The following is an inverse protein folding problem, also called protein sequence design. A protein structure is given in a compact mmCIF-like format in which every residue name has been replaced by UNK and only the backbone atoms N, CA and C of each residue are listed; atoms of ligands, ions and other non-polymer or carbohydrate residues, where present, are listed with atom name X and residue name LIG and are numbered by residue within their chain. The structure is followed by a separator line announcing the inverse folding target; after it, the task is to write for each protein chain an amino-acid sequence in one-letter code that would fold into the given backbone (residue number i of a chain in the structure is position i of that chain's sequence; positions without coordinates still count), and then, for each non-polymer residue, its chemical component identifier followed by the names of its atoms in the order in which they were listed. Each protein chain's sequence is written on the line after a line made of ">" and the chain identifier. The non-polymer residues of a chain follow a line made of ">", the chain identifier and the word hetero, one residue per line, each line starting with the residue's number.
data_IF_519097702235
#
_entry.id   IF_519097702235
#
_cell.length_a   1.000
_cell.length_b   1.000
_cell.length_c   1.000
_cell.angle_alpha   90.00
_cell.angle_beta   90.00
_cell.angle_gamma   90.00
#
_symmetry.space_group_name_H-M   'P 1'
#
loop_
_entity.id
_entity.type
_entity.pdbx_description
1 polymer ?
#
# COMPACT_ATOMS: atom_id res chain seq x y z
N UNK A 1 -12.51 21.65 -29.97
CA UNK A 1 -13.34 20.55 -30.09
C UNK A 1 -12.58 19.80 -29.07
N UNK A 2 -13.41 18.93 -27.95
CA UNK A 2 -13.24 18.33 -26.95
C UNK A 2 -12.43 16.77 -26.61
N UNK A 3 -11.22 17.21 -26.05
CA UNK A 3 -10.37 15.96 -25.16
C UNK A 3 -11.56 14.90 -25.17
N UNK A 4 -11.33 13.72 -25.58
CA UNK A 4 -12.37 12.60 -24.76
C UNK A 4 -11.82 12.48 -23.23
N UNK A 5 -12.64 12.69 -22.53
CA UNK A 5 -12.73 12.10 -20.60
C UNK A 5 -13.21 10.94 -20.18
N UNK A 6 -12.43 10.45 -19.44
CA UNK A 6 -12.58 8.85 -18.91
C UNK A 6 -12.68 9.49 -17.21
N UNK A 7 -13.55 8.40 -16.73
CA UNK A 7 -13.18 8.94 -15.12
C UNK A 7 -12.77 7.48 -14.61
N UNK A 8 -12.12 7.39 -13.34
CA UNK A 8 -12.25 6.13 -12.76
C UNK A 8 -12.55 6.79 -11.68
N UNK A 9 -13.44 5.75 -11.62
CA UNK A 9 -14.42 5.64 -9.80
C UNK A 9 -14.07 5.07 -9.18
N UNK A 10 -13.93 5.46 -7.80
CA UNK A 10 -13.27 4.50 -6.31
C UNK A 10 -14.43 5.08 -5.28
N UNK A 11 -15.29 4.13 -4.80
CA UNK A 11 -16.26 4.11 -4.02
C UNK A 11 -15.93 2.74 -3.14
N UNK A 12 -15.55 3.72 -1.93
CA UNK A 12 -15.73 2.97 -0.73
C UNK A 12 -17.43 3.36 0.00
N UNK A 13 -17.31 2.83 1.51
CA UNK A 13 -18.46 3.01 2.20
C UNK A 13 -18.58 4.37 2.67
N UNK A 14 -17.73 5.22 2.67
CA UNK A 14 -17.22 6.67 3.05
C UNK A 14 -17.53 7.40 2.42
N UNK A 15 -17.24 7.32 0.52
CA UNK A 15 -16.55 8.11 -0.20
C UNK A 15 -16.65 7.64 -1.17
N UNK A 16 -17.32 8.39 -2.33
CA UNK A 16 -17.25 8.41 -3.76
C UNK A 16 -15.81 9.48 -4.48
N UNK A 17 -15.25 9.25 -5.15
CA UNK A 17 -13.94 9.71 -5.48
C UNK A 17 -13.50 9.34 -7.06
N UNK A 18 -13.82 10.45 -7.56
CA UNK A 18 -13.30 10.04 -9.05
C UNK A 18 -12.21 10.64 -9.47
N UNK A 19 -11.39 10.06 -10.81
CA UNK A 19 -10.38 10.52 -11.08
C UNK A 19 -10.44 10.55 -12.88
N UNK A 20 -10.26 11.99 -13.00
CA UNK A 20 -10.15 12.44 -14.67
C UNK A 20 -8.63 12.06 -15.07
N UNK A 21 -8.85 11.39 -16.08
CA UNK A 21 -7.84 10.83 -17.44
C UNK A 21 -8.33 11.93 -18.72
N UNK A 22 -8.08 12.33 -19.33
CA UNK A 22 -7.99 12.66 -20.70
C UNK A 22 -7.34 12.31 -21.85
N UNK A 23 -7.86 12.39 -22.99
CA UNK A 23 -7.05 11.94 -24.58
C UNK A 23 -7.04 12.98 -25.06
N UNK A 24 -6.05 13.44 -26.00
CA UNK A 24 -6.04 14.17 -26.80
C UNK A 24 -6.12 13.82 -28.21
N UNK A 25 -6.36 14.43 -29.18
CA UNK A 25 -6.39 14.51 -30.48
C UNK A 25 -5.55 13.51 -31.64
N UNK A 26 -4.22 13.70 -30.48
CA UNK A 26 -2.81 12.86 -31.26
C UNK A 26 -3.25 11.14 -30.45
N UNK A 27 -4.47 10.93 -29.20
CA UNK A 27 -4.72 9.86 -28.92
C UNK A 27 -3.79 9.89 -27.70
N UNK A 28 -2.70 10.67 -27.15
CA UNK A 28 -2.49 10.68 -25.78
C UNK A 28 -3.30 10.59 -24.62
N UNK A 29 -2.68 9.85 -23.95
CA UNK A 29 -3.87 9.88 -22.19
C UNK A 29 -2.84 10.77 -21.32
N UNK A 30 -3.91 11.29 -20.36
CA UNK A 30 -2.99 12.34 -19.41
C UNK A 30 -4.00 12.05 -18.71
N UNK A 31 -3.43 12.18 -17.21
CA UNK A 31 -4.18 12.56 -15.90
C UNK A 31 -4.51 13.89 -15.30
N UNK A 32 -5.71 14.01 -15.40
CA UNK A 32 -5.91 15.53 -15.07
C UNK A 32 -6.99 15.60 -13.44
N UNK A 33 -6.32 14.42 -12.52
CA UNK A 33 -6.48 14.41 -10.99
C UNK A 33 -7.98 14.12 -10.59
N UNK A 34 -8.22 14.68 -9.49
CA UNK A 34 -9.03 14.03 -8.83
C UNK A 34 -10.45 15.14 -9.41
N UNK A 35 -11.90 14.36 -10.03
CA UNK A 35 -13.07 15.00 -10.68
C UNK A 35 -14.48 15.05 -9.85
N UNK A 36 -15.08 15.67 -9.99
CA UNK A 36 -16.12 15.88 -9.48
C UNK A 36 -17.19 15.80 -10.50
N UNK A 37 -17.81 14.47 -11.50
CA UNK A 37 -18.40 14.04 -12.56
C UNK A 37 -19.88 14.24 -12.15
N UNK A 38 -20.94 15.66 -13.34
CA UNK A 38 -22.24 15.12 -12.59
C UNK A 38 -22.43 13.73 -13.23
N UNK A 39 -23.70 12.94 -12.41
CA UNK A 39 -24.25 12.06 -12.54
C UNK A 39 -25.11 12.06 -14.19
N UNK A 40 -25.63 13.51 -14.35
CA UNK A 40 -25.75 13.78 -16.14
C UNK A 40 -24.74 13.26 -17.21
N UNK A 41 -23.58 13.20 -16.41
CA UNK A 41 -22.06 12.94 -17.69
C UNK A 41 -22.19 11.62 -17.37
N UNK A 42 -22.23 11.18 -16.12
CA UNK A 42 -21.65 9.85 -16.16
C UNK A 42 -22.69 8.59 -16.71
N UNK A 43 -23.89 8.93 -16.33
CA UNK A 43 -25.20 8.61 -17.26
C UNK A 43 -25.13 8.33 -19.07
N UNK A 44 -24.41 9.43 -19.35
CA UNK A 44 -24.22 9.13 -20.81
C UNK A 44 -22.78 8.11 -21.36
N UNK A 45 -22.44 7.46 -20.30
CA UNK A 45 -21.11 7.14 -20.58
C UNK A 45 -21.42 5.27 -19.75
N UNK A 46 -20.73 4.50 -20.88
CA UNK A 46 -20.43 3.15 -20.40
C UNK A 46 -19.44 2.73 -18.85
N UNK A 47 -20.05 2.46 -18.30
CA UNK A 47 -19.87 1.96 -17.22
C UNK A 47 -19.10 0.26 -17.19
N UNK A 48 -17.83 0.28 -17.08
CA UNK A 48 -17.11 -1.04 -16.84
C UNK A 48 -16.29 -0.90 -15.55
N UNK A 49 -16.24 -2.55 -15.11
CA UNK A 49 -15.96 -2.48 -13.86
C UNK A 49 -14.01 -3.11 -13.97
N UNK A 50 -13.62 -2.22 -13.24
CA UNK A 50 -11.78 -2.29 -12.46
C UNK A 50 -11.47 -3.23 -12.56
N UNK A 51 -10.40 -3.24 -12.47
CA UNK A 51 -9.19 -4.47 -12.59
C UNK A 51 -9.60 -5.06 -11.30
N UNK A 52 -9.79 -6.96 -10.93
CA UNK A 52 -9.44 -8.04 -10.26
C UNK A 52 -8.66 -8.00 -9.47
N UNK A 53 -7.46 -7.40 -10.06
CA UNK A 53 -6.34 -7.36 -9.32
C UNK A 53 -5.32 -6.91 -7.90
N UNK A 54 -6.51 -6.26 -7.46
CA UNK A 54 -6.96 -6.05 -6.22
C UNK A 54 -8.38 -5.79 -5.72
N UNK A 55 -8.61 -7.04 -4.97
CA UNK A 55 -9.96 -7.82 -4.06
C UNK A 55 -9.67 -7.50 -2.57
N UNK A 56 -10.86 -6.99 -2.05
CA UNK A 56 -10.62 -7.28 -0.33
C UNK A 56 -10.58 -8.52 0.02
N UNK A 57 -10.88 -9.56 -0.97
CA UNK A 57 -11.28 -10.81 -0.71
C UNK A 57 -9.88 -11.50 -0.58
N UNK A 58 -9.14 -11.48 -0.98
CA UNK A 58 -7.51 -11.73 -0.30
C UNK A 58 -6.87 -11.79 0.68
N UNK A 59 -8.07 -10.81 1.40
CA UNK A 59 -6.80 -9.95 2.78
C UNK A 59 -7.84 -10.83 3.98
N UNK A 60 -7.57 -11.66 4.66
CA UNK A 60 -7.96 -12.00 6.25
C UNK A 60 -8.29 -10.73 6.97
N UNK A 61 -7.46 -9.51 7.05
CA UNK A 61 -8.34 -8.06 7.22
C UNK A 61 -7.58 -6.67 6.25
N UNK A 62 -8.88 -6.12 6.36
CA UNK A 62 -8.39 -5.18 4.90
C UNK A 62 -9.56 -3.66 5.84
N UNK A 63 -8.28 -2.52 5.98
CA UNK A 63 -9.40 -1.46 6.75
C UNK A 63 -10.59 -1.12 5.74
N UNK A 64 -11.81 -0.60 6.46
CA UNK A 64 -12.91 -0.31 5.07
C UNK A 64 -12.67 1.08 4.44
N UNK A 65 -11.92 1.46 4.59
CA UNK A 65 -11.06 2.49 3.30
C UNK A 65 -10.34 2.13 2.57
N UNK A 66 -10.05 1.04 2.41
CA UNK A 66 -9.56 0.15 1.25
C UNK A 66 -10.19 -1.16 0.71
N UNK A 67 -11.38 -0.81 1.13
CA UNK A 67 -12.77 -1.96 0.58
C UNK A 67 -13.41 -0.76 -0.13
N UNK A 68 -13.23 -1.23 -1.41
CA UNK A 68 -13.66 -0.25 -3.06
C UNK A 68 -13.70 -0.97 -4.01
N UNK A 69 -15.20 -0.68 -4.27
CA UNK A 69 -15.63 -0.96 -5.76
C UNK A 69 -14.97 0.43 -6.59
N UNK A 70 -14.53 -0.41 -7.89
CA UNK A 70 -13.75 0.53 -8.90
C UNK A 70 -14.62 0.45 -9.96
N UNK A 71 -14.76 1.11 -10.53
CA UNK A 71 -15.58 1.34 -12.14
C UNK A 71 -15.16 2.28 -12.72
N UNK A 72 -15.11 2.31 -14.10
CA UNK A 72 -14.15 3.17 -15.17
C UNK A 72 -15.50 3.42 -15.64
N UNK A 73 -15.61 4.57 -16.43
CA UNK A 73 -16.74 5.31 -17.07
C UNK A 73 -15.67 5.66 -18.44
N UNK A 74 -16.55 5.31 -19.58
CA UNK A 74 -15.60 5.45 -20.89
C UNK A 74 -16.81 6.15 -21.77
N UNK A 75 -16.47 7.22 -22.52
CA UNK A 75 -17.41 7.85 -23.56
C UNK A 75 -18.02 6.98 -24.54
N UNK A 76 -19.73 6.43 -24.78
CA UNK A 76 -20.13 5.64 -25.50
C UNK A 76 -19.46 5.42 -27.05
N UNK A 77 -19.79 6.93 -27.37
CA UNK A 77 -19.14 7.62 -28.85
C UNK A 77 -17.69 6.89 -28.93
N UNK A 78 -16.97 6.86 -28.36
CA UNK A 78 -15.16 6.58 -27.91
C UNK A 78 -14.87 5.48 -29.65
N UNK A 79 -14.25 6.38 -30.03
CA UNK A 79 -13.47 6.02 -31.36
C UNK A 79 -12.00 5.41 -31.04
N UNK A 80 -11.60 3.85 -31.45
CA UNK A 80 -10.25 3.79 -31.42
C UNK A 80 -9.49 3.83 -29.98
N UNK A 81 -9.79 3.35 -28.80
CA UNK A 81 -9.27 3.08 -27.70
C UNK A 81 -8.23 2.17 -27.78
N UNK A 82 -7.35 2.59 -27.37
CA UNK A 82 -5.70 1.43 -27.47
C UNK A 82 -5.88 0.90 -26.75
N UNK A 83 -5.53 -0.50 -26.72
CA UNK A 83 -5.71 -1.30 -25.83
C UNK A 83 -4.71 -1.29 -24.19
N UNK A 84 -3.79 -0.61 -24.63
CA UNK A 84 -2.80 -0.52 -23.51
C UNK A 84 -3.54 0.79 -22.28
N UNK A 85 -4.33 1.92 -23.19
CA UNK A 85 -5.09 3.08 -22.04
C UNK A 85 -6.16 2.15 -21.60
N UNK A 86 -6.87 1.42 -22.89
CA UNK A 86 -8.20 0.55 -21.76
C UNK A 86 -7.28 0.06 -20.79
N UNK A 87 -6.41 -1.12 -20.96
CA UNK A 87 -5.81 -1.79 -20.10
C UNK A 87 -5.66 -0.57 -18.57
N UNK A 88 -4.52 0.17 -19.12
CA UNK A 88 -3.97 1.44 -17.99
C UNK A 88 -5.48 1.83 -17.14
N UNK A 89 -6.36 2.26 -17.40
CA UNK A 89 -7.30 2.84 -17.02
C UNK A 89 -7.80 1.63 -16.45
N UNK A 90 -8.10 0.38 -16.17
CA UNK A 90 -8.89 -0.50 -15.67
C UNK A 90 -7.84 -0.95 -14.43
N UNK A 91 -6.54 -0.57 -14.11
CA UNK A 91 -5.33 -0.96 -13.39
C UNK A 91 -5.41 0.00 -12.56
N UNK A 92 -5.42 1.42 -13.02
CA UNK A 92 -5.16 2.58 -12.12
C UNK A 92 -5.54 2.98 -10.92
N UNK A 93 -7.50 2.31 -11.19
CA UNK A 93 -7.69 2.85 -9.71
C UNK A 93 -7.49 2.46 -8.59
N UNK A 94 -6.94 1.09 -8.23
CA UNK A 94 -6.28 0.12 -7.14
C UNK A 94 -5.13 1.09 -6.97
N UNK A 95 -4.48 1.39 -8.05
CA UNK A 95 -2.72 2.35 -7.30
C UNK A 95 -3.11 3.67 -7.05
N UNK A 96 -4.55 4.13 -7.37
CA UNK A 96 -5.30 5.43 -7.12
C UNK A 96 -5.37 5.38 -5.36
N UNK A 97 -6.11 4.72 -5.39
CA UNK A 97 -6.66 4.50 -4.00
C UNK A 97 -5.49 3.98 -2.99
N UNK A 98 -4.04 3.41 -3.32
CA UNK A 98 -3.31 3.34 -2.30
C UNK A 98 -2.24 4.10 -2.41
N UNK A 99 -2.18 5.40 -3.01
CA UNK A 99 -2.06 6.54 -3.21
C UNK A 99 -2.43 7.53 -2.48
N UNK A 100 -4.02 7.62 -2.20
CA UNK A 100 -4.66 8.50 -1.43
C UNK A 100 -4.83 8.00 0.22
N UNK A 101 -4.39 6.67 0.37
CA UNK A 101 -4.65 5.97 1.56
C UNK A 101 -3.18 6.34 2.39
N UNK A 102 -2.08 6.57 1.32
CA UNK A 102 -0.90 6.41 1.96
C UNK A 102 -0.18 5.03 2.22
N UNK A 103 -0.55 3.75 1.52
CA UNK A 103 -0.99 2.48 1.80
C UNK A 103 0.75 1.95 0.94
N UNK A 104 2.23 2.48 1.31
CA UNK A 104 3.33 2.65 0.63
C UNK A 104 3.49 1.60 0.39
N UNK A 105 3.25 0.30 1.21
CA UNK A 105 4.13 -1.04 0.29
C UNK A 105 2.64 -1.57 -0.30
N UNK A 106 1.31 -1.34 -0.41
CA UNK A 106 0.54 -1.85 -1.11
C UNK A 106 0.54 -1.01 -2.58
N UNK A 107 0.84 -0.03 -2.70
CA UNK A 107 1.45 0.87 -4.15
C UNK A 107 2.60 0.28 -4.76
N UNK A 108 3.76 -0.37 -3.82
CA UNK A 108 4.50 -0.80 -4.52
C UNK A 108 4.28 -2.47 -4.88
N UNK A 109 3.67 -3.35 -3.99
CA UNK A 109 2.46 -4.77 -4.64
C UNK A 109 2.28 -4.62 -6.04
N UNK A 110 0.94 -3.53 -6.16
CA UNK A 110 0.45 -3.00 -6.96
C UNK A 110 1.20 -2.80 -8.45
N UNK A 111 2.02 -1.85 -8.21
CA UNK A 111 2.93 -1.31 -9.37
C UNK A 111 3.94 -2.87 -10.01
N UNK A 112 4.35 -3.37 -8.92
CA UNK A 112 4.94 -4.61 -9.42
C UNK A 112 3.79 -6.13 -9.92
N UNK A 113 2.69 -6.17 -9.46
CA UNK A 113 1.77 -7.13 -10.12
C UNK A 113 1.38 -6.57 -11.89
N UNK A 114 1.35 -5.26 -11.90
CA UNK A 114 1.03 -4.62 -13.23
C UNK A 114 2.07 -3.88 -13.83
N UNK A 115 3.77 -4.34 -13.47
CA UNK A 115 4.08 -3.53 -14.25
C UNK A 115 4.39 -3.26 -15.64
N UNK A 116 4.12 -4.39 -16.75
CA UNK A 116 3.68 -4.39 -17.85
C UNK A 116 2.80 -2.89 -18.36
N UNK A 117 1.99 -3.40 -17.73
CA UNK A 117 0.72 -2.37 -17.98
C UNK A 117 0.90 -1.14 -17.74
N UNK A 118 2.02 -0.63 -16.43
CA UNK A 118 2.04 0.83 -16.16
C UNK A 118 3.49 1.33 -17.21
N UNK A 119 3.84 0.34 -17.50
CA UNK A 119 5.33 1.09 -18.11
C UNK A 119 5.04 1.43 -19.28
N UNK A 120 3.96 1.79 -20.21
CA UNK A 120 3.42 2.61 -21.21
C UNK A 120 3.40 3.60 -21.08
N UNK A 121 2.88 4.19 -19.56
CA UNK A 121 2.61 5.45 -19.12
C UNK A 121 3.37 5.80 -17.99
N UNK A 122 4.81 5.41 -18.14
CA UNK A 122 5.67 5.64 -17.45
C UNK A 122 5.63 7.96 -16.74
N UNK A 123 4.99 8.59 -17.96
CA UNK A 123 5.08 9.85 -17.21
C UNK A 123 3.74 10.28 -16.32
N UNK A 124 2.82 9.40 -16.16
CA UNK A 124 1.51 9.34 -15.90
C UNK A 124 1.76 8.65 -14.48
N UNK A 125 2.33 7.75 -14.82
CA UNK A 125 2.53 6.84 -13.51
C UNK A 125 3.39 7.81 -12.82
N UNK A 126 4.61 8.06 -13.01
CA UNK A 126 5.56 9.08 -11.76
C UNK A 126 4.63 10.27 -11.02
N UNK A 127 3.73 10.88 -11.80
CA UNK A 127 3.16 11.94 -11.62
C UNK A 127 2.14 11.32 -10.44
N UNK A 128 1.64 10.36 -10.52
CA UNK A 128 0.41 9.47 -9.40
C UNK A 128 1.37 8.80 -8.23
N UNK A 129 2.26 8.54 -8.32
CA UNK A 129 3.07 8.37 -7.30
C UNK A 129 4.11 9.07 -6.28
N UNK A 130 4.14 10.38 -7.29
CA UNK A 130 4.96 11.35 -6.58
C UNK A 130 5.15 11.85 -4.96
N UNK A 131 3.32 11.53 -4.51
CA UNK A 131 3.63 11.59 -3.71
C UNK A 131 3.35 10.86 -1.93
N UNK A 132 4.02 9.67 -2.34
CA UNK A 132 4.32 8.37 -1.66
C UNK A 132 5.34 7.50 -1.80
N UNK A 133 6.22 7.87 -3.48
CA UNK A 133 6.94 7.34 -3.45
C UNK A 133 8.36 7.29 -2.62
N UNK A 134 9.16 8.34 -1.98
CA UNK A 134 10.08 7.37 -0.78
C UNK A 134 9.65 6.69 0.10
N UNK A 135 8.41 6.56 0.63
CA UNK A 135 7.80 5.89 1.88
C UNK A 135 8.04 4.71 0.87
N UNK A 136 6.73 4.65 -0.56
CA UNK A 136 7.25 3.36 -0.99
C UNK A 136 8.29 2.27 -1.40
N UNK A 137 9.01 3.30 -1.59
CA UNK A 137 10.97 2.79 -2.12
C UNK A 137 11.29 1.90 -0.92
N UNK A 138 11.25 2.85 -0.04
CA UNK A 138 11.90 2.32 1.37
C UNK A 138 11.34 1.32 2.19
N UNK A 139 9.96 1.10 1.87
CA UNK A 139 8.82 0.11 2.20
C UNK A 139 8.93 -1.54 1.35
N UNK A 140 9.25 -0.84 0.00
CA UNK A 140 9.57 -1.85 -1.26
C UNK A 140 10.89 -3.05 -0.61
N UNK A 141 12.04 -2.35 -0.74
CA UNK A 141 13.53 -2.34 -0.23
C UNK A 141 14.00 -2.82 0.72
N UNK A 142 12.96 -2.06 2.04
CA UNK A 142 13.59 -2.91 3.58
C UNK A 142 12.79 -2.89 4.01
N UNK A 143 11.51 -2.93 3.97
CA UNK A 143 9.81 -2.96 4.54
C UNK A 143 9.22 -4.13 4.32
N UNK A 144 9.52 -4.69 2.57
CA UNK A 144 9.02 -6.01 2.24
C UNK A 144 9.42 -7.28 2.15
N UNK A 145 8.58 -8.07 1.45
CA UNK A 145 9.27 -9.18 1.42
C UNK A 145 10.44 -9.50 0.10
N UNK A 146 10.59 -8.42 -0.79
CA UNK A 146 11.27 -8.97 -1.91
C UNK A 146 12.52 -8.09 -2.03
N UNK A 147 13.08 -8.11 -0.50
CA UNK A 147 15.02 -7.51 -0.70
C UNK A 147 14.99 -5.94 -1.67
N UNK A 148 16.85 -6.46 -1.00
CA UNK A 148 17.55 -5.10 -1.85
C UNK A 148 18.32 -5.40 -3.58
N UNK A 149 17.61 -6.44 -4.47
CA UNK A 149 18.50 -7.31 -4.90
C UNK A 149 19.05 -6.95 -5.95
N UNK A 150 18.08 -5.64 -7.05
CA UNK A 150 18.90 -4.96 -7.86
C UNK A 150 18.72 -3.33 -7.46
N UNK A 151 18.60 -2.98 -5.98
CA UNK A 151 18.41 -1.86 -6.09
C UNK A 151 19.50 -0.70 -5.97
N UNK A 152 20.67 -1.17 -5.24
CA UNK A 152 21.97 -0.75 -5.01
C UNK A 152 22.54 -0.68 -6.85
N UNK A 153 22.80 -1.43 -7.44
CA UNK A 153 22.62 -1.16 -8.65
C UNK A 153 21.79 -0.06 -9.28
N UNK A 154 20.78 -0.02 -9.16
CA UNK A 154 19.82 1.26 -9.84
C UNK A 154 20.16 2.52 -9.28
N UNK A 155 20.42 2.29 -7.84
CA UNK A 155 20.93 3.75 -7.10
C UNK A 155 22.44 4.25 -7.68
N UNK A 156 23.41 3.15 -8.02
CA UNK A 156 24.62 3.89 -7.93
C UNK A 156 24.64 4.17 -9.74
N UNK A 157 23.87 3.53 -10.10
CA UNK A 157 23.43 3.79 -11.45
C UNK A 157 23.30 5.64 -11.92
N UNK A 158 22.07 5.86 -11.47
CA UNK A 158 21.15 6.81 -11.06
C UNK A 158 20.72 7.50 -12.54
N UNK A 159 20.69 6.50 -13.41
CA UNK A 159 19.94 6.77 -14.76
C UNK A 159 18.25 7.20 -14.57
N UNK A 160 18.29 7.95 -15.28
CA UNK A 160 16.68 8.32 -15.84
C UNK A 160 16.30 7.05 -16.06
N UNK A 161 15.00 7.03 -15.68
CA UNK A 161 14.12 6.29 -16.23
C UNK A 161 13.29 6.10 -17.59
N UNK A 162 13.27 5.29 -18.64
CA UNK A 162 12.75 5.31 -19.94
C UNK A 162 11.41 5.03 -19.80
N UNK A 163 10.67 5.40 -20.89
CA UNK A 163 9.63 4.44 -20.96
C UNK A 163 9.26 3.15 -21.10
N UNK A 164 8.50 2.11 -20.68
CA UNK A 164 8.94 0.31 -20.84
C UNK A 164 9.62 0.22 -19.81
N UNK A 165 10.08 0.53 -18.61
CA UNK A 165 11.02 -0.05 -17.31
C UNK A 165 9.49 -0.12 -16.90
N UNK A 166 10.03 -1.75 -16.24
CA UNK A 166 8.75 -2.18 -15.40
C UNK A 166 9.52 -3.08 -13.89
N UNK A 167 10.69 -2.26 -13.64
CA UNK A 167 11.11 -2.81 -12.10
C UNK A 167 10.51 -1.85 -11.35
N UNK A 168 9.89 -2.25 -10.54
CA UNK A 168 9.36 -1.46 -9.36
C UNK A 168 10.24 -0.70 -8.22
N UNK A 169 11.15 -1.33 -8.55
CA UNK A 169 12.08 -0.26 -7.52
C UNK A 169 12.70 0.80 -8.68
N UNK A 170 13.17 0.88 -9.72
CA UNK A 170 13.31 1.89 -9.94
C UNK A 170 12.29 2.43 -10.83
N UNK A 171 11.06 2.56 -11.16
CA UNK A 171 9.93 3.46 -11.05
C UNK A 171 10.01 4.07 -10.41
N UNK A 172 9.52 3.70 -8.41
CA UNK A 172 9.10 3.90 -7.34
C UNK A 172 10.84 5.42 -6.72
N UNK A 173 12.17 4.75 -7.39
CA UNK A 173 13.09 6.03 -7.32
C UNK A 173 13.32 7.01 -8.43
N UNK A 174 12.71 6.88 -9.67
CA UNK A 174 12.61 7.62 -10.35
C UNK A 174 11.46 8.71 -9.86
N UNK A 175 10.45 8.37 -9.35
CA UNK A 175 9.37 9.12 -8.74
C UNK A 175 9.36 9.76 -7.64
N UNK A 176 10.23 9.26 -7.05
CA UNK A 176 10.87 9.94 -5.21
C UNK A 176 12.18 10.71 -5.80
N UNK A 177 12.53 10.51 -6.78
CA UNK A 177 13.87 11.12 -7.16
C UNK A 177 13.95 12.86 -6.59
N UNK A 178 12.98 13.58 -6.56
CA UNK A 178 13.09 15.10 -6.11
C UNK A 178 13.23 15.40 -4.66
N UNK A 179 12.12 13.90 -4.23
CA UNK A 179 11.96 14.03 -2.46
C UNK A 179 13.33 13.51 -1.82
N UNK A 180 14.03 12.48 -2.40
CA UNK A 180 15.25 12.06 -1.99
C UNK A 180 16.45 12.77 -1.79
N UNK A 181 16.80 13.33 -3.31
CA UNK A 181 18.09 13.85 -3.51
C UNK A 181 19.03 12.99 -3.51
N UNK A 182 19.02 11.88 -4.32
CA UNK A 182 20.04 10.95 -4.41
C UNK A 182 21.45 11.57 -4.51
N UNK A 183 21.84 11.50 -3.98
CA UNK A 183 23.94 11.91 -4.21
C UNK A 183 24.89 10.35 -4.03
N UNK A 184 24.74 9.47 -5.01
CA UNK A 184 25.40 8.37 -4.60
C UNK A 184 27.17 8.45 -4.45
N UNK A 185 27.75 9.95 -5.38
CA UNK A 185 28.90 9.62 -4.82
C UNK A 185 29.14 9.41 -3.51
N UNK A 186 28.17 10.22 -2.28
CA UNK A 186 28.31 11.21 -1.37
C UNK A 186 27.72 10.24 -0.39
N UNK A 187 27.18 9.53 -0.62
CA UNK A 187 26.12 8.52 0.42
C UNK A 187 26.10 6.99 0.17
N UNK A 188 25.45 6.27 1.00
CA UNK A 188 24.90 4.92 0.49
C UNK A 188 23.63 5.35 0.00
N UNK A 189 22.88 3.77 -0.37
CA UNK A 189 21.05 4.11 -0.65
C UNK A 189 20.68 4.27 0.74
N UNK A 190 21.24 3.40 2.04
CA UNK A 190 20.72 3.51 3.30
C UNK A 190 20.61 5.09 3.97
N UNK A 191 21.91 5.73 3.85
CA UNK A 191 22.25 7.10 3.97
C UNK A 191 21.42 8.21 3.24
N UNK A 192 21.23 7.74 2.13
CA UNK A 192 20.09 8.76 1.75
C UNK A 192 18.63 8.89 2.06
N UNK A 193 18.15 7.44 2.31
CA UNK A 193 16.87 6.94 3.30
C UNK A 193 17.03 7.65 4.97
N UNK A 194 18.29 7.17 5.46
CA UNK A 194 18.42 7.80 6.99
C UNK A 194 18.25 9.51 7.04
N UNK A 195 18.64 10.09 5.86
CA UNK A 195 18.85 12.05 5.57
C UNK A 195 17.55 12.14 5.17
N UNK A 196 16.34 10.84 4.35
CA UNK A 196 15.11 11.48 3.88
C UNK A 196 14.15 11.38 5.01
N UNK A 197 14.60 10.61 5.95
CA UNK A 197 13.53 10.15 7.46
C UNK A 197 13.97 11.47 8.64
N UNK A 198 15.29 11.46 8.35
CA UNK A 198 16.22 12.17 9.76
C UNK A 198 15.75 13.72 9.05
N UNK A 199 15.31 14.44 8.12
CA UNK A 199 14.93 15.43 7.76
C UNK A 199 15.44 16.80 8.61
N UNK A 200 15.20 18.04 8.53
CA UNK A 200 14.83 19.19 9.03
C UNK A 200 14.17 18.64 10.81
N UNK A 201 14.15 17.39 11.13
CA UNK A 201 13.91 17.07 12.70
C UNK A 201 11.89 17.35 12.65
N UNK A 202 11.36 18.14 11.93
CA UNK A 202 9.96 18.11 11.40
C UNK A 202 9.51 17.18 10.61
N UNK A 203 9.66 16.65 9.49
CA UNK A 203 9.24 16.10 8.86
C UNK A 203 8.61 14.66 9.42
N UNK A 204 7.16 14.68 9.11
CA UNK A 204 6.44 13.63 9.80
C UNK A 204 6.56 12.32 8.41
N UNK A 205 6.33 11.48 8.92
CA UNK A 205 6.44 9.92 7.97
C UNK A 205 4.53 9.20 8.04
N UNK A 206 3.95 9.01 7.47
CA UNK A 206 3.12 8.01 7.41
C UNK A 206 2.98 6.99 6.15
N UNK A 207 3.89 5.70 6.68
CA UNK A 207 4.08 4.79 5.73
C UNK A 207 3.99 3.01 6.21
N UNK A 208 3.17 2.57 5.62
CA UNK A 208 3.20 0.93 5.59
C UNK A 208 4.42 -0.10 5.46
N UNK A 209 4.81 -0.88 6.08
CA UNK A 209 5.28 -2.02 6.25
C UNK A 209 5.02 -3.38 6.65
N UNK A 210 5.93 -4.25 6.01
CA UNK A 210 5.63 -5.84 6.69
C UNK A 210 6.41 -6.40 7.67
N UNK A 211 5.89 -7.29 8.79
CA UNK A 211 6.76 -7.54 10.04
C UNK A 211 7.31 -8.54 9.28
N UNK A 212 8.61 -9.36 10.25
CA UNK A 212 9.00 -10.45 10.12
C UNK A 212 8.91 -11.26 11.49
N UNK A 213 9.43 -12.56 10.94
CA UNK A 213 9.29 -13.23 12.23
C UNK A 213 8.14 -14.03 13.06
N UNK A 214 7.15 -13.52 12.15
CA UNK A 214 5.49 -13.69 13.22
C UNK A 214 5.31 -14.87 13.58
N UNK A 215 5.49 -15.85 12.80
CA UNK A 215 5.55 -17.61 12.90
C UNK A 215 6.26 -17.97 13.95
N UNK A 216 7.12 -17.30 14.85
CA UNK A 216 7.69 -17.40 15.73
C UNK A 216 7.63 -16.93 16.85
N UNK A 217 6.19 -16.25 17.40
CA UNK A 217 5.95 -15.34 18.13
C UNK A 217 4.11 -15.46 18.49
N UNK A 218 3.85 -15.68 19.61
CA UNK A 218 2.37 -16.03 20.28
C UNK A 218 1.17 -15.23 19.21
N UNK A 219 1.32 -14.32 18.76
CA UNK A 219 0.50 -13.77 18.02
C UNK A 219 -0.24 -14.54 17.12
N UNK A 220 0.53 -15.34 16.21
CA UNK A 220 0.06 -16.36 15.26
C UNK A 220 -0.97 -17.48 15.99
N UNK A 221 -0.52 -17.96 16.95
CA UNK A 221 -1.58 -18.73 17.20
C UNK A 221 -2.63 -17.90 18.12
N UNK A 222 -2.48 -16.99 18.42
CA UNK A 222 -3.77 -16.05 18.66
C UNK A 222 -4.92 -15.73 17.42
N UNK A 223 -4.62 -15.79 16.33
CA UNK A 223 -5.52 -15.47 15.39
C UNK A 223 -5.80 -16.73 15.13
N UNK A 224 -4.88 -17.96 14.82
CA UNK A 224 -5.74 -19.28 14.80
C UNK A 224 -6.67 -19.56 15.17
N UNK A 225 -6.57 -19.64 16.49
CA UNK A 225 -7.49 -19.69 17.55
C UNK A 225 -9.11 -18.59 17.23
N UNK A 226 -8.89 -17.52 17.27
CA UNK A 226 -9.38 -16.81 16.39
C UNK A 226 -10.30 -16.93 15.04
N UNK A 227 -9.74 -17.47 14.46
CA UNK A 227 -10.47 -17.78 12.76
C UNK A 227 -11.67 -19.08 13.68
N UNK A 228 -11.21 -19.95 13.93
CA UNK A 228 -11.73 -20.94 14.69
C UNK A 228 -12.80 -20.76 15.02
N UNK A 229 -12.93 -19.73 16.25
CA UNK A 229 -14.03 -19.45 17.25
C UNK A 229 -14.70 -18.61 16.14
N UNK A 230 -14.47 -17.60 15.29
CA UNK A 230 -14.75 -16.37 14.98
C UNK A 230 -15.52 -17.53 13.37
N UNK A 231 -15.46 -18.25 12.67
CA UNK A 231 -15.48 -18.92 11.83
C UNK A 231 -16.82 -19.86 12.30
N UNK A 232 -15.99 -21.12 13.75
CA UNK A 232 -18.02 -21.48 13.89
C UNK A 232 -18.72 -20.39 14.10
N UNK A 233 -18.72 -19.09 14.79
CA UNK A 233 -19.67 -18.52 14.78
C UNK A 233 -20.61 -17.86 13.99
N UNK A 234 -19.41 -17.87 13.11
CA UNK A 234 -19.92 -17.24 11.36
C UNK A 234 -20.59 -18.33 10.79
N UNK A 235 -20.26 -19.31 10.86
CA UNK A 235 -21.27 -20.68 10.12
C UNK A 235 -22.47 -20.80 11.26
N UNK A 236 -22.57 -20.44 12.36
CA UNK A 236 -24.17 -20.70 12.85
C UNK A 236 -24.73 -19.40 12.82
N UNK A 237 -24.72 -18.14 12.18
CA UNK A 237 -25.58 -16.79 11.65
C UNK A 237 -25.12 -16.51 10.39
N UNK A 238 -24.49 -17.23 9.47
CA UNK A 238 -24.28 -16.91 8.06
C UNK A 238 -25.59 -16.95 7.39
N UNK A 239 -26.41 -18.42 7.65
CA UNK A 239 -27.83 -18.44 6.78
C UNK A 239 -28.57 -16.66 6.94
N UNK A 240 -27.85 -16.55 7.93
CA UNK A 240 -29.58 -15.13 8.82
C UNK A 240 -28.52 -13.92 8.42
N UNK A 241 -27.76 -13.59 8.69
CA UNK A 241 -27.29 -12.08 7.80
C UNK A 241 -25.33 -12.40 7.60
N UNK A 242 -24.91 -12.59 6.48
CA UNK A 242 -23.69 -13.05 6.24
C UNK A 242 -22.84 -11.19 6.50
N UNK A 243 -23.41 -10.48 6.22
CA UNK A 243 -22.51 -8.71 6.00
C UNK A 243 -22.30 -8.54 7.34
N UNK A 244 -23.36 -9.04 8.63
CA UNK A 244 -23.10 -8.59 9.75
C UNK A 244 -22.29 -9.29 10.73
N UNK A 245 -21.92 -10.56 10.24
CA UNK A 245 -20.93 -11.55 10.50
C UNK A 245 -19.48 -11.04 9.99
N UNK A 246 -19.60 -10.45 8.54
CA UNK A 246 -18.26 -10.15 8.42
C UNK A 246 -17.75 -8.47 9.03
N UNK A 247 -18.77 -7.50 8.98
CA UNK A 247 -18.31 -6.36 9.49
C UNK A 247 -18.35 -6.52 11.27
N UNK A 248 -18.51 -7.87 11.99
CA UNK A 248 -18.37 -7.55 13.20
C UNK A 248 -16.87 -8.88 13.25
N UNK A 249 -16.24 -8.81 12.16
CA UNK A 249 -14.92 -9.84 12.19
C UNK A 249 -13.81 -8.75 11.91
N UNK A 250 -14.33 -7.54 11.20
CA UNK A 250 -13.54 -6.22 10.93
C UNK A 250 -13.73 -5.55 11.80
N UNK A 251 -14.58 -5.00 12.73
CA UNK A 251 -14.40 -4.56 13.55
C UNK A 251 -13.45 -4.49 14.88
N UNK A 252 -13.61 -6.34 14.94
CA UNK A 252 -12.67 -6.55 16.08
C UNK A 252 -10.56 -6.02 15.53
N UNK A 253 -10.78 -6.75 14.31
CA UNK A 253 -9.27 -5.82 13.48
C UNK A 253 -8.70 -4.61 13.53
N UNK A 254 -10.28 -4.17 13.13
CA UNK A 254 -9.98 -2.64 13.67
C UNK A 254 -9.83 -1.75 15.06
N UNK A 255 -10.19 -2.71 16.05
CA UNK A 255 -10.12 -2.57 17.37
C UNK A 255 -8.90 -2.70 18.05
N UNK A 256 -7.83 -3.57 17.46
CA UNK A 256 -6.72 -3.83 17.95
C UNK A 256 -5.99 -2.90 18.38
N UNK A 257 -5.42 -2.84 19.32
CA UNK A 257 -4.22 -1.93 19.57
C UNK A 257 -2.61 -2.57 19.16
N UNK A 258 -1.93 -1.67 18.67
CA UNK A 258 -0.50 -1.75 17.79
C UNK A 258 0.31 -0.88 18.77
N UNK A 259 1.62 -1.78 19.32
CA UNK A 259 2.60 -0.97 19.73
C UNK A 259 3.78 -1.19 19.21
N UNK A 260 4.66 -0.25 18.51
CA UNK A 260 5.30 -0.71 17.65
C UNK A 260 7.16 0.16 18.65
N UNK A 261 7.70 -0.50 18.56
CA UNK A 261 8.95 -0.06 19.82
C UNK A 261 10.47 -0.31 19.74
N UNK A 262 11.17 0.09 19.65
CA UNK A 262 12.98 0.09 19.80
C UNK A 262 12.99 -0.94 21.10
N UNK A 263 14.10 -2.00 21.08
CA UNK A 263 14.40 -2.67 21.55
C UNK A 263 16.33 -2.83 21.71
N UNK A 264 16.70 -1.23 22.33
CA UNK A 264 18.34 -1.49 21.69
C UNK A 264 19.31 -1.82 22.73
N UNK A 265 18.42 -2.98 23.97
CA UNK A 265 19.11 -3.92 24.39
C UNK A 265 18.91 -5.61 23.83
N UNK A 266 18.30 -5.55 22.97
CA UNK A 266 17.92 -6.54 22.02
C UNK A 266 19.76 -7.54 21.61
N UNK A 267 20.19 -9.02 22.28
CA UNK A 267 21.05 -9.39 22.47
C UNK A 267 21.52 -9.55 20.81
N UNK A 268 20.48 -9.92 19.70
CA UNK A 268 21.21 -10.19 18.44
C UNK A 268 21.69 -8.70 17.91
N UNK A 269 20.76 -8.09 17.92
CA UNK A 269 20.43 -6.53 16.87
C UNK A 269 19.84 -5.11 17.96
N UNK A 270 21.37 -4.41 17.75
CA UNK A 270 20.81 -3.20 18.74
C UNK A 270 19.97 -2.62 17.84
N UNK A 271 19.48 -2.21 16.86
CA UNK A 271 18.39 -1.76 16.18
C UNK A 271 17.30 -2.34 16.05
N UNK A 272 16.90 -3.41 16.76
CA UNK A 272 15.90 -4.04 16.34
C UNK A 272 14.36 -3.03 17.04
N UNK A 273 13.17 -3.54 16.31
CA UNK A 273 11.98 -2.85 16.63
C UNK A 273 11.29 -3.69 16.31
N UNK A 274 10.83 -3.83 17.77
CA UNK A 274 9.74 -5.21 18.17
C UNK A 274 7.89 -4.57 17.71
N UNK A 275 7.21 -5.37 17.20
CA UNK A 275 5.60 -5.03 16.65
C UNK A 275 4.98 -6.07 18.09
N UNK A 276 4.20 -5.34 18.61
CA UNK A 276 3.38 -5.55 19.51
C UNK A 276 1.58 -5.65 19.00
N UNK A 277 0.99 -6.72 18.87
CA UNK A 277 -0.81 -6.72 18.55
C UNK A 277 -1.41 -7.25 19.93
N UNK A 278 -2.44 -6.45 20.24
CA UNK A 278 -3.23 -6.77 21.56
C UNK A 278 -3.62 -8.36 20.63
N UNK A 279 -3.66 -9.38 21.69
CA UNK A 279 -3.83 -10.57 21.60
C UNK A 279 -5.30 -10.60 21.73
N UNK A 280 -5.80 -11.78 20.48
CA UNK A 280 -7.12 -11.82 19.82
C UNK A 280 -7.73 -12.48 20.45
N UNK A 281 -7.08 -13.84 21.14
CA UNK A 281 -7.92 -14.73 21.76
C UNK A 281 -8.43 -13.99 23.23
N UNK A 282 -7.67 -12.90 24.17
CA UNK A 282 -7.84 -12.40 25.33
C UNK A 282 -8.89 -11.35 24.82
N UNK A 283 -8.75 -10.79 23.50
CA UNK A 283 -9.79 -9.64 23.22
C UNK A 283 -11.23 -10.41 22.88
N UNK A 284 -11.17 -12.03 22.66
CA UNK A 284 -12.97 -12.54 22.37
C UNK A 284 -13.12 -12.71 23.49
N UNK A 285 -12.49 -12.65 24.88
CA UNK A 285 -12.67 -13.10 26.46
C UNK A 285 -12.72 -11.89 26.73
N UNK A 286 -13.04 -10.74 26.20
CA UNK A 286 -13.25 -9.56 26.89
C UNK A 286 -12.25 -8.40 27.97
N UNK A 287 -11.07 -9.14 27.75
CA UNK A 287 -9.98 -8.90 28.28
C UNK A 287 -8.68 -8.32 27.47
N UNK A 288 -7.66 -7.68 28.01
CA UNK A 288 -6.78 -6.86 26.60
C UNK A 288 -5.32 -7.02 27.38
N UNK A 289 -4.64 -7.73 26.46
CA UNK A 289 -3.05 -8.00 26.61
C UNK A 289 -2.81 -8.12 25.24
N UNK A 290 -1.32 -7.77 25.06
CA UNK A 290 -0.88 -7.37 24.02
C UNK A 290 0.33 -8.76 24.18
N UNK A 291 0.77 -9.45 22.86
CA UNK A 291 1.77 -10.38 22.62
C UNK A 291 2.81 -9.71 21.56
N UNK A 292 4.13 -10.34 21.55
CA UNK A 292 4.93 -10.41 20.44
C UNK A 292 3.72 -10.61 19.02
N UNK A 293 4.02 -10.12 17.61
CA UNK A 293 4.05 -10.18 16.86
C UNK A 293 4.55 -10.56 15.56
N UNK A 294 5.81 -9.50 15.84
CA UNK A 294 7.10 -10.00 14.60
C UNK A 294 8.61 -8.40 15.17
N UNK A 295 9.17 -8.37 14.58
CA UNK A 295 9.60 -7.24 14.36
C UNK A 295 9.06 -6.59 12.60
N UNK A 296 9.82 -5.09 12.82
CA UNK A 296 10.31 -4.71 11.82
C UNK A 296 11.73 -5.57 11.07
N UNK A 297 11.81 -5.29 9.55
CA UNK A 297 12.77 -5.90 9.04
C UNK A 297 13.72 -5.40 9.26
N UNK A 298 14.87 -5.83 9.94
CA UNK A 298 16.47 -5.25 10.76
C UNK A 298 17.12 -3.98 9.45
N UNK A 299 17.59 -4.56 8.04
CA UNK A 299 17.82 -3.03 7.31
C UNK A 299 16.84 -1.84 7.71
N UNK A 300 15.78 -2.02 7.79
CA UNK A 300 14.35 -0.89 7.55
C UNK A 300 14.48 -0.34 9.10
N UNK A 301 14.77 -1.11 10.11
CA UNK A 301 14.65 -0.67 11.11
C UNK A 301 16.31 -0.10 11.88
N UNK A 302 17.30 -0.05 11.47
CA UNK A 302 18.33 -0.11 11.46
C UNK A 302 18.46 1.74 10.61
N UNK A 303 17.79 1.87 9.44
CA UNK A 303 17.29 3.21 8.58
C UNK A 303 16.94 3.81 9.80
N UNK A 304 16.05 3.46 10.23
CA UNK A 304 14.74 4.20 10.83
C UNK A 304 15.52 5.46 12.35
N UNK A 305 16.23 3.79 13.03
CA UNK A 305 17.07 3.82 14.25
C UNK A 305 17.92 4.85 14.02
N UNK A 306 18.87 5.22 13.13
CA UNK A 306 19.43 6.13 12.60
C UNK A 306 19.30 7.53 12.47
N UNK A 307 17.93 7.18 11.51
CA UNK A 307 17.39 8.31 11.27
C UNK A 307 16.73 9.60 12.31
N UNK A 308 16.42 8.38 13.46
CA UNK A 308 15.61 8.83 14.79
C UNK A 308 15.88 8.44 16.26
N UNK A 309 17.68 8.14 16.26
CA UNK A 309 18.03 7.75 17.85
C UNK A 309 17.18 7.61 18.86
N UNK A 310 16.73 8.64 19.31
CA UNK A 310 15.88 8.63 20.62
C UNK A 310 14.45 8.63 20.35
N UNK A 311 14.15 8.03 19.02
CA UNK A 311 12.31 7.50 19.00
C UNK A 311 12.35 5.91 19.16
N UNK A 312 11.85 6.10 20.64
CA UNK A 312 11.73 4.68 20.90
C UNK A 312 10.07 3.92 21.12
N UNK A 313 9.51 4.92 20.33
CA UNK A 313 7.74 4.30 20.56
C UNK A 313 7.91 4.83 19.10
N UNK A 314 7.05 4.11 17.89
CA UNK A 314 6.42 4.83 16.64
C UNK A 314 5.00 4.63 17.03
N UNK A 315 4.37 5.82 16.25
CA UNK A 315 2.36 5.45 16.55
C UNK A 315 2.11 4.44 15.63
N UNK A 316 1.28 3.77 16.27
CA UNK A 316 1.19 2.54 14.80
C UNK A 316 -0.22 2.08 15.05
N UNK A 317 -0.59 1.42 13.88
CA UNK A 317 -2.04 0.72 13.93
C UNK A 317 -1.70 -0.90 12.82
N UNK A 318 -2.52 -1.84 13.08
CA UNK A 318 -2.50 -2.78 12.30
C UNK A 318 -3.01 -2.03 10.97
N UNK A 319 -2.25 -2.41 9.85
CA UNK A 319 -3.16 -2.12 8.64
C UNK A 319 -3.73 -2.69 7.86
N UNK A 320 -3.00 -4.47 7.49
CA UNK A 320 -4.16 -5.16 6.83
C UNK A 320 -3.23 -6.75 7.26
N UNK A 321 -3.52 -7.53 6.80
CA UNK A 321 -3.12 -9.14 6.99
C UNK A 321 -3.48 -9.90 5.87
N UNK A 322 -2.80 -10.30 5.27
CA UNK A 322 -3.15 -11.24 3.99
C UNK A 322 -2.45 -9.72 3.13
N UNK A 323 -2.21 -10.70 1.50
CA UNK A 323 -2.00 -9.88 0.53
C UNK A 323 -2.46 -10.65 -0.57
N UNK A 324 -1.34 -10.31 -1.55
CA UNK A 324 -1.39 -11.41 -2.88
C UNK A 324 -1.21 -12.37 -2.49
N UNK A 325 -2.34 -13.67 -2.58
CA UNK A 325 -1.59 -15.31 -2.50
C UNK A 325 -0.10 -15.64 -2.99
N UNK A 326 0.07 -15.33 -4.00
CA UNK A 326 1.92 -15.27 -4.62
C UNK A 326 2.74 -15.03 -3.39
N UNK A 327 2.80 -14.10 -2.60
CA UNK A 327 3.79 -13.74 -1.74
C UNK A 327 3.64 -14.75 0.05
N UNK A 328 2.51 -14.18 -0.01
CA UNK A 328 2.69 -14.65 1.88
C UNK A 328 1.22 -14.80 2.29
N UNK A 329 0.39 -15.26 2.68
CA UNK A 329 -1.27 -15.07 2.98
C UNK A 329 -1.23 -14.73 4.27
N UNK A 330 -0.21 -14.46 4.93
CA UNK A 330 -0.75 -14.60 6.44
C UNK A 330 0.16 -12.90 6.55
N UNK A 331 0.67 -12.27 5.30
CA UNK A 331 1.45 -11.19 5.94
C UNK A 331 0.75 -10.10 6.78
N UNK A 332 1.94 -9.70 7.57
CA UNK A 332 0.92 -8.92 8.99
C UNK A 332 1.74 -7.00 8.44
N UNK A 333 0.85 -6.52 8.08
CA UNK A 333 1.63 -4.68 8.10
C UNK A 333 0.52 -3.96 8.48
N UNK A 334 1.78 -3.14 9.30
CA UNK A 334 1.66 -2.49 10.31
C UNK A 334 1.92 -0.82 9.29
N UNK A 335 1.01 0.08 9.93
CA UNK A 335 1.30 1.56 9.81
C UNK A 335 1.70 2.62 10.84
N UNK A 336 3.06 2.72 10.37
CA UNK A 336 4.19 3.52 11.18
C UNK A 336 3.60 5.25 10.64
N UNK A 337 3.98 5.90 12.45
CA UNK A 337 3.48 6.88 12.02
C UNK A 337 4.72 7.82 12.86
N UNK A 338 5.11 9.54 12.43
CA UNK A 338 5.43 10.14 13.61
C UNK A 338 5.61 11.87 13.06
#
# INVERSE_FOLDING_TARGET
>A
MANDIFYVSIKTSKAVNAFAFTRSETGILDYAGAATPSADELSRMQCVEGSAYFTPSWYTYLPEALQAEISVYIPVDIENLDANQYSFLLHVGALLLAVEMRDSLLVAELLHRRSMVFANFTPILLHILKPVAPESLFAWIYGGFHGDGNFLQIYANDAPVSTGETDTATILYAAAREALKPEPSKETAEGMFIRYFKGDGNRKFNFTMGIVGAANHPWVDSIEKFEKISGAATGFHFADDPEKAGKKRSEIFESLKVKVQAEPYNPHDHNAVSVFIDDLESVLKGARSKCKAGYLRSTGAAILRHARPNLYSYESSLWRIGGNPDYFENAIIVRLKF
#
